data_IF_110843608049
#
_entry.id   IF_110843608049
#
_cell.length_a   1.000
_cell.length_b   1.000
_cell.length_c   1.000
_cell.angle_alpha   90.00
_cell.angle_beta   90.00
_cell.angle_gamma   90.00
#
_symmetry.space_group_name_H-M   'P 1'
#
loop_
_entity.id
_entity.type
_entity.pdbx_description
1 polymer ?
#
# COMPACT_ATOMS: atom_id res chain seq x y z
N UNK A 1 2.18 25.25 -14.26
CA UNK A 1 1.97 24.33 -12.99
C UNK A 1 2.78 23.09 -12.79
N UNK A 2 3.26 23.34 -11.77
CA UNK A 2 3.89 22.06 -11.29
C UNK A 2 3.42 20.39 -11.29
N UNK A 3 3.59 19.30 -11.69
CA UNK A 3 3.37 18.07 -11.47
C UNK A 3 2.84 18.05 -10.12
N UNK A 4 2.04 17.05 -9.73
CA UNK A 4 1.09 16.76 -8.53
C UNK A 4 2.46 15.30 -7.92
N UNK A 5 2.54 15.69 -7.29
CA UNK A 5 3.05 14.87 -5.63
C UNK A 5 2.00 14.76 -4.64
N UNK A 6 1.60 13.91 -4.60
CA UNK A 6 0.76 13.74 -3.67
C UNK A 6 0.71 11.76 -2.76
N UNK A 7 0.80 12.07 -1.64
CA UNK A 7 0.54 10.65 -0.58
C UNK A 7 -1.20 10.73 -0.34
N UNK A 8 -1.72 9.45 -1.16
CA UNK A 8 -2.90 8.87 -0.68
C UNK A 8 -2.83 7.51 0.24
N UNK A 9 -3.25 8.22 1.68
CA UNK A 9 -3.51 7.72 3.17
C UNK A 9 -4.41 7.20 3.05
N UNK A 10 -4.75 5.55 3.69
CA UNK A 10 -6.09 5.15 3.74
C UNK A 10 -5.68 3.66 4.56
N UNK A 11 -6.60 2.77 5.14
CA UNK A 11 -6.63 1.80 5.95
C UNK A 11 -6.46 1.12 4.88
N UNK A 12 -6.27 -0.51 5.29
CA UNK A 12 -6.13 -1.80 4.51
C UNK A 12 -7.64 -1.58 3.46
N UNK A 13 -8.26 -1.74 2.57
CA UNK A 13 -9.48 -1.99 1.76
C UNK A 13 -10.00 -0.72 1.83
N UNK A 14 -9.54 0.79 2.02
CA UNK A 14 -10.57 1.83 2.07
C UNK A 14 -10.60 2.31 0.80
N UNK A 15 -10.55 1.56 -0.34
CA UNK A 15 -10.54 2.13 -1.73
C UNK A 15 -9.63 2.86 -2.32
N UNK A 16 -8.45 2.93 -1.78
CA UNK A 16 -7.08 3.27 -2.37
C UNK A 16 -6.82 3.43 -3.89
N UNK A 17 -7.01 1.83 -4.34
CA UNK A 17 -6.77 1.15 -5.55
C UNK A 17 -7.84 1.85 -6.84
N UNK A 18 -9.13 2.14 -6.57
CA UNK A 18 -10.09 2.80 -6.78
C UNK A 18 -9.28 4.21 -7.57
N UNK A 19 -9.48 5.06 -6.34
CA UNK A 19 -8.61 6.77 -6.47
C UNK A 19 -7.50 6.52 -7.18
N UNK A 20 -6.67 5.94 -7.38
CA UNK A 20 -5.66 5.12 -8.68
C UNK A 20 -6.09 4.76 -9.73
N UNK A 21 -6.58 4.00 -9.62
CA UNK A 21 -7.84 3.68 -10.95
C UNK A 21 -8.04 5.26 -11.71
N UNK A 22 -9.44 5.89 -10.89
CA UNK A 22 -9.27 7.42 -11.49
C UNK A 22 -8.33 8.04 -11.92
N UNK A 23 -7.01 8.14 -10.89
CA UNK A 23 -6.25 9.32 -11.31
C UNK A 23 -5.28 8.27 -12.95
N UNK A 24 -5.42 6.95 -13.27
CA UNK A 24 -4.61 6.72 -13.86
C UNK A 24 -5.40 6.45 -15.48
N UNK A 25 -6.90 6.53 -15.12
CA UNK A 25 -8.09 7.14 -16.23
C UNK A 25 -7.98 7.74 -17.13
N UNK A 26 -7.91 8.97 -15.69
CA UNK A 26 -7.86 10.46 -16.52
C UNK A 26 -6.00 10.71 -16.97
N UNK A 27 -5.28 10.19 -16.90
CA UNK A 27 -4.22 10.37 -17.52
C UNK A 27 -4.46 10.04 -18.66
N UNK A 28 -4.57 8.56 -19.20
CA UNK A 28 -5.42 8.19 -20.22
C UNK A 28 -6.34 8.93 -21.08
N UNK A 29 -6.95 9.39 -20.59
CA UNK A 29 -8.25 10.23 -21.41
C UNK A 29 -7.58 11.52 -21.52
N UNK A 30 -6.60 12.05 -21.07
CA UNK A 30 -5.45 12.38 -21.95
C UNK A 30 -4.41 12.67 -22.71
N UNK A 31 -4.82 11.30 -23.13
CA UNK A 31 -3.60 10.37 -23.88
C UNK A 31 -1.83 10.70 -23.38
N UNK A 32 -1.85 10.33 -21.89
CA UNK A 32 -0.77 9.86 -21.50
C UNK A 32 -0.81 8.44 -20.92
N UNK A 33 -0.09 7.86 -20.78
CA UNK A 33 0.43 6.73 -20.37
C UNK A 33 0.76 6.48 -18.72
N UNK A 34 -0.25 5.83 -17.60
CA UNK A 34 0.25 5.50 -16.81
C UNK A 34 1.11 4.22 -16.19
N UNK A 35 1.87 4.35 -14.78
CA UNK A 35 3.01 3.25 -14.52
C UNK A 35 2.18 2.79 -13.03
N UNK A 36 1.78 1.83 -12.77
CA UNK A 36 1.50 1.60 -11.13
C UNK A 36 2.60 0.23 -10.86
N UNK A 37 3.55 0.68 -10.17
CA UNK A 37 4.58 -0.02 -8.98
C UNK A 37 4.38 -0.36 -7.98
N UNK A 38 3.91 -2.02 -7.91
CA UNK A 38 4.03 -3.05 -6.73
C UNK A 38 4.98 -3.31 -5.92
N UNK A 39 5.19 -3.72 -4.65
CA UNK A 39 6.30 -4.05 -4.41
C UNK A 39 6.09 -5.75 -4.62
N UNK A 40 5.79 -6.69 -4.53
CA UNK A 40 5.66 -8.06 -5.48
C UNK A 40 4.92 -8.33 -6.93
N UNK A 41 5.61 -9.36 -7.19
CA UNK A 41 4.46 -10.07 -8.54
C UNK A 41 3.39 -10.17 -8.10
N UNK A 42 3.24 -11.34 -7.45
CA UNK A 42 1.74 -11.12 -6.57
C UNK A 42 0.73 -9.67 -6.51
N UNK A 43 1.33 -8.92 -6.40
CA UNK A 43 0.35 -7.97 -6.04
C UNK A 43 0.42 -6.74 -7.30
N UNK A 44 1.47 -6.87 -8.53
CA UNK A 44 1.58 -6.73 -9.55
C UNK A 44 0.25 -7.51 -10.52
N UNK A 45 0.29 -8.53 -10.09
CA UNK A 45 -1.03 -9.56 -10.96
C UNK A 45 -2.01 -9.08 -10.42
N UNK A 46 -2.66 -9.14 -9.18
CA UNK A 46 -4.30 -8.38 -8.35
C UNK A 46 -4.45 -7.29 -8.98
N UNK A 47 -3.07 -5.76 -8.77
CA UNK A 47 -3.80 -4.91 -9.55
C UNK A 47 -3.43 -4.56 -10.82
N UNK A 48 -3.24 -5.50 -12.09
CA UNK A 48 -3.15 -5.40 -13.12
C UNK A 48 -4.59 -6.15 -12.95
N UNK A 49 -4.86 -7.40 -12.59
CA UNK A 49 -6.49 -8.17 -13.07
C UNK A 49 -7.01 -7.09 -12.51
N UNK A 50 -7.35 -6.10 -11.28
CA UNK A 50 -8.34 -5.16 -11.18
C UNK A 50 -8.58 -3.85 -11.60
N UNK A 51 -7.78 -3.82 -12.12
CA UNK A 51 -7.46 -2.62 -13.20
C UNK A 51 -7.92 -2.79 -14.58
N UNK A 52 -8.12 -4.35 -14.99
CA UNK A 52 -8.20 -4.55 -16.64
C UNK A 52 -9.60 -4.61 -16.13
N UNK A 53 -10.05 -5.46 -15.12
CA UNK A 53 -11.63 -5.42 -14.55
C UNK A 53 -12.47 -4.15 -14.73
N UNK A 54 -11.95 -3.27 -13.94
CA UNK A 54 -12.58 -1.58 -13.58
C UNK A 54 -12.32 -0.97 -15.38
N UNK A 55 -11.35 -0.57 -15.60
CA UNK A 55 -10.74 0.11 -16.85
C UNK A 55 -11.21 -0.40 -18.64
N UNK A 56 -11.39 -2.00 -18.93
CA UNK A 56 -10.94 -2.67 -19.75
C UNK A 56 -12.42 -1.95 -20.69
N UNK A 57 -13.54 -1.95 -19.84
CA UNK A 57 -14.70 -1.48 -20.46
C UNK A 57 -14.66 0.16 -20.86
N UNK A 58 -14.35 0.40 -19.89
CA UNK A 58 -14.12 2.53 -20.28
C UNK A 58 -13.62 2.61 -21.50
N UNK A 59 -14.31 3.23 -22.17
CA UNK A 59 -13.90 3.95 -23.87
C UNK A 59 -12.77 4.97 -23.64
N UNK A 60 -12.19 4.68 -24.32
CA UNK A 60 -10.94 5.91 -23.86
C UNK A 60 -10.80 6.20 -25.38
N UNK A 61 -10.32 7.86 -25.63
CA UNK A 61 -10.22 8.61 -27.15
C UNK A 61 -9.00 8.07 -27.51
N UNK A 62 -9.00 7.23 -28.45
CA UNK A 62 -7.64 6.92 -29.63
C UNK A 62 -7.06 8.49 -30.17
N UNK A 63 -6.04 8.77 -29.74
CA UNK A 63 -5.14 9.87 -30.47
C UNK A 63 -4.61 9.01 -31.33
N UNK A 64 -4.97 8.80 -32.92
CA UNK A 64 -3.78 9.15 -34.13
C UNK A 64 -3.65 10.45 -34.07
N UNK A 65 -2.47 9.89 -34.83
CA UNK A 65 -1.09 11.56 -34.92
C UNK A 65 -1.84 12.47 -36.18
N UNK A 66 -3.01 12.40 -36.18
CA UNK A 66 -3.66 13.16 -36.85
C UNK A 66 -4.92 13.65 -35.68
N UNK A 67 -5.60 15.18 -35.24
CA UNK A 67 -6.21 15.99 -34.66
C UNK A 67 -7.51 15.67 -35.11
N UNK A 68 -8.44 14.58 -34.25
CA UNK A 68 -9.72 14.21 -34.89
C UNK A 68 -10.45 15.45 -33.89
N UNK A 69 -11.56 15.93 -34.70
CA UNK A 69 -12.33 16.66 -34.96
C UNK A 69 -13.35 15.94 -33.48
N UNK A 70 -14.13 16.91 -32.96
CA UNK A 70 -14.90 16.16 -31.54
C UNK A 70 -16.35 15.89 -32.41
N UNK A 71 -16.64 15.49 -32.96
CA UNK A 71 -17.79 15.09 -33.53
C UNK A 71 -18.10 13.31 -33.76
N UNK A 72 -16.71 13.12 -33.88
CA UNK A 72 -16.98 11.12 -34.02
C UNK A 72 -17.14 10.35 -32.81
N UNK A 73 -16.99 10.91 -31.69
CA UNK A 73 -17.18 10.42 -30.39
C UNK A 73 -18.73 9.64 -30.09
N UNK A 74 -20.30 9.96 -31.28
CA UNK A 74 -21.14 9.63 -30.29
C UNK A 74 -21.58 8.18 -31.11
N UNK A 75 -22.23 7.06 -29.85
CA UNK A 75 -22.86 5.81 -29.94
C UNK A 75 -22.00 4.94 -29.42
N UNK A 76 -21.70 4.66 -28.78
CA UNK A 76 -21.90 3.16 -27.77
C UNK A 76 -22.35 3.10 -26.63
N UNK A 77 -23.47 2.59 -26.12
CA UNK A 77 -23.58 2.77 -24.89
C UNK A 77 -23.21 1.57 -24.36
N UNK A 78 -22.49 1.36 -23.61
CA UNK A 78 -21.50 1.11 -22.34
C UNK A 78 -22.06 0.43 -21.29
N UNK A 79 -23.01 1.72 -20.64
CA UNK A 79 -23.52 0.88 -19.31
C UNK A 79 -24.62 -0.60 -19.67
N UNK A 80 -25.43 -0.39 -20.67
CA UNK A 80 -26.33 -1.76 -21.25
C UNK A 80 -25.19 -2.54 -20.97
N UNK A 81 -24.14 -2.50 -21.13
CA UNK A 81 -23.28 -4.11 -21.01
C UNK A 81 -22.70 -4.37 -19.66
N UNK A 82 -22.64 -3.81 -18.51
CA UNK A 82 -22.13 -3.77 -17.20
C UNK A 82 -23.40 -4.73 -16.08
N UNK A 83 -22.79 -5.24 -15.30
CA UNK A 83 -24.28 -5.58 -14.53
C UNK A 83 -24.13 -4.18 -13.45
N UNK A 84 -25.38 -4.66 -12.81
CA UNK A 84 -25.19 -3.25 -11.65
C UNK A 84 -24.46 -2.34 -11.28
N UNK A 85 -23.60 -3.92 -10.42
CA UNK A 85 -22.60 -3.65 -9.08
C UNK A 85 -21.51 -3.00 -10.02
N UNK A 86 -21.19 -3.27 -11.10
CA UNK A 86 -19.84 -2.84 -11.63
C UNK A 86 -20.68 -1.23 -12.51
N UNK A 87 -21.16 -1.30 -13.40
CA UNK A 87 -22.28 0.41 -13.35
C UNK A 87 -22.49 1.26 -12.65
N UNK A 88 -22.61 0.88 -11.27
CA UNK A 88 -22.38 1.57 -10.06
C UNK A 88 -20.97 1.84 -9.70
N UNK A 89 -20.43 1.35 -9.78
CA UNK A 89 -18.63 1.60 -9.19
C UNK A 89 -18.21 2.09 -10.43
N UNK A 90 -18.36 2.13 -11.51
CA UNK A 90 -17.77 2.96 -13.03
C UNK A 90 -18.22 4.11 -12.99
N UNK A 91 -19.91 4.28 -12.60
CA UNK A 91 -20.92 5.52 -12.09
C UNK A 91 -19.90 6.91 -11.34
N UNK A 92 -19.28 5.66 -10.37
CA UNK A 92 -19.39 6.59 -9.09
C UNK A 92 -17.11 7.09 -9.89
N UNK A 93 -16.43 6.45 -9.98
CA UNK A 93 -14.89 6.79 -10.61
C UNK A 93 -15.84 7.77 -12.09
N UNK A 94 -16.19 8.01 -12.94
CA UNK A 94 -16.77 8.86 -13.66
C UNK A 94 -17.16 9.98 -13.00
N UNK A 95 -17.98 10.01 -12.05
CA UNK A 95 -18.33 11.46 -11.23
C UNK A 95 -16.84 11.89 -10.35
N UNK A 96 -16.17 11.40 -9.93
CA UNK A 96 -15.12 11.26 -9.08
C UNK A 96 -13.95 11.80 -10.41
N UNK A 97 -14.03 12.06 -11.35
CA UNK A 97 -13.12 12.63 -12.65
C UNK A 97 -13.77 13.93 -12.94
N UNK A 98 -14.85 14.15 -12.70
CA UNK A 98 -15.46 15.10 -12.97
C UNK A 98 -16.29 14.92 -15.07
N UNK A 99 -16.25 13.87 -15.48
CA UNK A 99 -16.36 13.49 -16.32
C UNK A 99 -18.04 13.21 -16.58
N UNK A 100 -18.75 14.32 -17.55
CA UNK A 100 -20.22 14.58 -17.57
C UNK A 100 -20.54 12.71 -18.63
N UNK A 101 -21.70 11.91 -18.40
CA UNK A 101 -22.54 10.92 -18.34
C UNK A 101 -23.00 10.91 -19.89
N UNK A 102 -22.67 12.41 -20.43
CA UNK A 102 -23.08 12.29 -22.24
C UNK A 102 -22.62 12.38 -23.57
N UNK A 103 -20.78 12.38 -23.34
CA UNK A 103 -19.74 12.24 -23.81
C UNK A 103 -19.57 10.93 -24.30
N UNK A 104 -19.63 10.65 -25.67
CA UNK A 104 -20.07 9.21 -26.07
C UNK A 104 -18.28 9.34 -26.53
N UNK A 105 -17.74 8.29 -26.09
CA UNK A 105 -16.59 7.80 -26.11
C UNK A 105 -16.34 6.94 -27.52
N UNK A 106 -16.22 6.95 -28.60
CA UNK A 106 -16.29 5.72 -29.26
C UNK A 106 -14.94 5.46 -29.71
N UNK A 107 -14.28 4.70 -28.00
CA UNK A 107 -13.22 4.19 -28.97
C UNK A 107 -12.84 2.66 -27.95
N UNK A 108 -11.57 2.50 -27.75
CA UNK A 108 -11.04 1.06 -27.50
C UNK A 108 -10.97 0.97 -25.50
N UNK A 109 -11.72 0.30 -24.51
CA UNK A 109 -11.24 -0.43 -23.70
C UNK A 109 -9.67 0.31 -23.05
N UNK A 110 -9.38 0.34 -22.01
CA UNK A 110 -8.01 1.04 -21.84
C UNK A 110 -7.06 -0.48 -21.67
N UNK A 111 -5.97 -0.38 -22.16
CA UNK A 111 -5.28 -1.52 -22.26
C UNK A 111 -4.06 -1.36 -20.99
N UNK A 112 -4.17 -2.69 -20.06
CA UNK A 112 -3.49 -2.60 -19.40
C UNK A 112 -3.00 -3.85 -19.76
N UNK A 113 -1.66 -3.91 -18.77
CA UNK A 113 -0.29 -4.47 -19.10
C UNK A 113 0.32 -4.72 -17.87
N UNK A 114 1.30 -6.16 -17.69
CA UNK A 114 1.73 -6.62 -16.57
C UNK A 114 3.26 -6.52 -16.87
N UNK A 115 4.12 -6.19 -16.21
CA UNK A 115 5.49 -6.41 -16.45
C UNK A 115 6.15 -6.53 -15.23
N UNK A 116 6.65 -7.74 -15.26
CA UNK A 116 7.31 -8.28 -14.02
C UNK A 116 8.84 -9.29 -14.24
N UNK A 117 9.39 -9.63 -13.36
CA UNK A 117 10.63 -10.31 -13.51
C UNK A 117 10.51 -11.44 -13.88
N UNK A 118 9.16 -12.46 -13.77
CA UNK A 118 9.12 -13.82 -14.25
C UNK A 118 8.94 -13.76 -16.05
N UNK A 119 8.22 -12.82 -16.55
CA UNK A 119 7.69 -12.75 -17.43
C UNK A 119 8.44 -12.87 -18.37
N UNK A 120 8.35 -13.87 -19.35
CA UNK A 120 8.92 -14.81 -20.48
C UNK A 120 9.73 -13.57 -21.09
N UNK A 121 10.83 -14.28 -21.88
CA UNK A 121 11.51 -13.10 -22.67
C UNK A 121 10.61 -12.71 -23.89
N UNK A 122 10.05 -13.68 -24.88
CA UNK A 122 9.12 -12.95 -25.86
C UNK A 122 8.02 -11.80 -25.63
N UNK A 123 7.07 -12.78 -24.32
CA UNK A 123 6.20 -11.58 -23.60
C UNK A 123 6.60 -10.67 -23.57
N UNK A 124 7.93 -10.50 -22.34
CA UNK A 124 8.40 -8.83 -22.10
C UNK A 124 8.80 -8.23 -23.27
N UNK A 125 9.37 -8.86 -24.39
CA UNK A 125 9.51 -8.02 -25.28
C UNK A 125 8.64 -7.07 -25.93
N UNK A 126 7.64 -7.95 -26.10
CA UNK A 126 5.87 -7.94 -26.43
C UNK A 126 5.37 -6.50 -25.47
N UNK A 127 5.63 -6.62 -24.56
CA UNK A 127 5.08 -5.78 -23.40
C UNK A 127 5.91 -3.91 -23.86
N UNK A 128 7.56 -4.42 -23.53
CA UNK A 128 8.36 -3.57 -23.66
C UNK A 128 8.06 -2.66 -24.95
N UNK A 129 8.12 -2.96 -26.61
CA UNK A 129 7.81 -2.94 -27.57
C UNK A 129 5.99 -2.07 -27.44
N UNK A 130 5.26 -2.45 -26.80
CA UNK A 130 3.92 -1.61 -26.72
C UNK A 130 3.91 -0.51 -25.79
N UNK A 131 4.91 -0.78 -25.11
CA UNK A 131 4.88 0.73 -24.23
C UNK A 131 5.60 1.78 -24.89
N UNK A 132 6.64 1.64 -25.26
CA UNK A 132 7.80 2.29 -25.95
C UNK A 132 7.20 3.22 -27.22
N UNK A 133 5.61 2.21 -27.69
CA UNK A 133 4.72 2.49 -29.16
C UNK A 133 3.38 3.09 -28.60
N UNK A 134 3.58 3.20 -27.44
CA UNK A 134 1.98 4.05 -26.73
C UNK A 134 0.71 3.15 -27.18
N UNK A 135 1.10 1.63 -27.48
CA UNK A 135 0.12 0.84 -27.33
C UNK A 135 -0.48 0.42 -26.07
N UNK A 136 0.31 0.24 -25.18
CA UNK A 136 -0.53 -0.10 -23.39
C UNK A 136 -0.62 1.12 -23.04
N UNK A 137 -2.07 1.51 -22.42
CA UNK A 137 -2.24 2.60 -21.83
C UNK A 137 -1.69 2.78 -20.35
N UNK A 138 -1.85 1.43 -19.71
CA UNK A 138 -1.31 1.17 -18.44
C UNK A 138 -1.10 0.06 -18.09
N UNK A 139 0.68 0.52 -17.30
CA UNK A 139 1.44 -0.59 -17.28
C UNK A 139 1.64 -0.76 -15.77
N UNK A 140 1.62 -1.98 -14.77
CA UNK A 140 1.28 -2.75 -13.81
C UNK A 140 2.66 -3.45 -13.74
N UNK A 141 3.83 -2.84 -12.52
CA UNK A 141 4.56 -4.05 -12.38
C UNK A 141 5.30 -3.64 -11.09
N UNK A 142 6.70 -4.59 -10.93
CA UNK A 142 7.30 -4.48 -10.06
C UNK A 142 8.55 -3.56 -10.11
N UNK A 143 9.42 -3.61 -9.56
CA UNK A 143 10.82 -2.94 -9.77
C UNK A 143 11.53 -3.04 -11.31
N UNK A 144 10.77 -3.99 -12.16
CA UNK A 144 11.20 -4.22 -14.01
C UNK A 144 10.42 -2.82 -14.42
N UNK A 145 9.82 -1.79 -13.92
CA UNK A 145 9.30 -0.24 -14.43
C UNK A 145 10.30 0.55 -14.31
N UNK A 146 11.55 0.07 -13.32
CA UNK A 146 12.45 0.87 -13.22
C UNK A 146 13.51 1.07 -14.21
N UNK A 147 13.42 -0.23 -14.51
CA UNK A 147 14.81 -0.37 -15.43
C UNK A 147 15.00 0.10 -17.06
N UNK A 148 16.12 0.59 -17.03
CA UNK A 148 16.26 1.27 -18.44
C UNK A 148 15.87 1.18 -19.78
N UNK A 149 15.65 -0.59 -20.07
CA UNK A 149 14.94 -0.86 -20.72
C UNK A 149 13.46 -0.83 -21.08
N UNK A 150 13.03 -0.43 -19.95
CA UNK A 150 11.36 0.42 -20.06
C UNK A 150 11.18 1.88 -20.57
N UNK A 151 11.07 1.94 -22.00
CA UNK A 151 10.84 3.36 -22.30
C UNK A 151 9.74 3.75 -22.78
N UNK A 152 8.64 4.56 -22.22
CA UNK A 152 7.74 5.36 -22.34
C UNK A 152 6.92 6.10 -23.42
N UNK A 153 6.36 5.83 -24.48
CA UNK A 153 5.98 7.01 -24.78
C UNK A 153 5.55 8.85 -24.60
N UNK A 154 4.71 8.30 -23.66
CA UNK A 154 4.21 9.57 -22.63
C UNK A 154 3.77 9.51 -21.47
N UNK A 155 5.14 9.04 -20.60
CA UNK A 155 4.36 8.39 -19.06
C UNK A 155 3.45 10.22 -18.57
N UNK A 156 2.48 9.81 -18.29
CA UNK A 156 1.83 10.91 -17.55
C UNK A 156 1.75 11.21 -16.28
N UNK A 157 1.49 9.82 -15.61
CA UNK A 157 1.23 9.18 -14.11
C UNK A 157 1.89 8.08 -13.35
N UNK A 158 2.54 8.41 -12.51
CA UNK A 158 3.34 7.18 -11.65
C UNK A 158 2.63 7.26 -10.45
N UNK A 159 2.09 5.88 -10.40
CA UNK A 159 1.05 5.48 -8.99
C UNK A 159 2.37 4.63 -8.71
N UNK A 160 2.25 4.55 -7.38
CA UNK A 160 3.36 3.65 -6.56
C UNK A 160 2.52 3.18 -5.21
N UNK A 161 2.65 1.86 -5.05
CA UNK A 161 2.14 1.18 -4.00
C UNK A 161 3.02 1.03 -2.65
N UNK A 162 2.26 1.02 -1.29
CA UNK A 162 3.39 0.45 -0.65
C UNK A 162 4.87 1.43 -0.23
N UNK A 163 4.48 2.81 0.29
CA UNK A 163 5.63 3.45 -0.38
C UNK A 163 6.94 3.04 0.10
N UNK A 164 6.70 2.75 1.60
CA UNK A 164 7.56 2.26 2.31
C UNK A 164 8.85 1.07 2.16
N UNK A 165 8.59 0.69 1.42
CA UNK A 165 8.95 -0.49 0.58
C UNK A 165 10.22 -0.23 -0.74
N UNK A 166 9.63 1.48 -1.04
CA UNK A 166 10.57 1.95 -2.49
C UNK A 166 11.62 2.61 -1.66
N UNK A 167 12.43 2.93 -2.34
CA UNK A 167 13.72 4.25 -1.57
C UNK A 167 13.32 5.55 -2.63
N UNK A 168 13.32 6.02 -1.76
CA UNK A 168 13.64 7.72 -2.73
C UNK A 168 14.45 8.02 -3.97
N UNK A 169 15.72 7.18 -4.36
CA UNK A 169 15.83 6.95 -5.58
C UNK A 169 15.39 6.39 -6.67
N UNK A 170 14.19 5.11 -6.24
CA UNK A 170 13.80 4.31 -6.89
C UNK A 170 12.34 4.99 -7.62
N UNK A 171 12.00 5.59 -6.88
CA UNK A 171 10.81 7.12 -7.19
C UNK A 171 11.21 7.56 -8.35
N UNK A 172 12.32 8.61 -7.79
CA UNK A 172 13.41 9.80 -8.73
C UNK A 172 13.45 8.83 -10.03
N UNK A 173 14.10 7.58 -9.84
CA UNK A 173 14.43 6.90 -11.44
C UNK A 173 13.14 6.54 -11.93
N UNK A 174 11.85 6.55 -11.74
CA UNK A 174 10.51 6.46 -12.27
C UNK A 174 10.04 7.55 -12.97
N UNK A 175 10.09 8.68 -11.97
CA UNK A 175 9.79 10.11 -12.42
C UNK A 175 10.67 10.64 -13.96
N UNK A 176 11.81 10.06 -13.58
CA UNK A 176 12.81 10.32 -15.06
C UNK A 176 12.52 9.54 -16.26
N UNK A 177 11.51 8.66 -16.12
CA UNK A 177 11.25 8.50 -17.15
C UNK A 177 10.14 8.75 -17.97
N UNK A 178 9.70 10.16 -17.80
CA UNK A 178 8.83 10.87 -17.82
C UNK A 178 9.09 12.34 -18.39
N UNK A 179 8.17 13.35 -19.09
CA UNK A 179 8.73 14.70 -18.76
C UNK A 179 7.98 15.11 -17.63
N UNK A 180 8.32 15.16 -16.37
CA UNK A 180 7.91 15.55 -15.55
C UNK A 180 6.49 14.94 -15.21
N UNK A 181 6.35 13.55 -14.89
CA UNK A 181 5.22 12.72 -14.68
C UNK A 181 4.62 13.18 -13.14
N UNK A 182 3.21 13.37 -13.31
CA UNK A 182 2.73 13.47 -11.88
C UNK A 182 2.86 12.28 -11.16
N UNK A 183 2.79 12.32 -9.93
CA UNK A 183 2.93 11.22 -8.51
C UNK A 183 2.10 10.83 -7.71
N UNK A 184 1.29 9.59 -7.64
CA UNK A 184 0.42 9.67 -6.91
C UNK A 184 1.26 7.95 -5.57
N UNK A 185 1.35 8.66 -4.50
CA UNK A 185 1.82 7.66 -3.76
C UNK A 185 1.06 7.13 -2.46
N UNK A 186 0.56 5.71 -2.83
CA UNK A 186 -0.03 4.83 -1.81
C UNK A 186 0.53 4.62 -0.69
N UNK A 187 0.07 4.14 0.38
CA UNK A 187 0.11 3.35 1.99
C UNK A 187 -1.22 2.85 2.60
N UNK A 188 -0.91 1.67 3.21
CA UNK A 188 -1.79 1.50 3.54
C UNK A 188 -1.35 1.69 4.90
N UNK A 189 -0.34 2.11 5.84
CA UNK A 189 -0.17 2.29 7.07
C UNK A 189 -0.65 3.39 7.48
N UNK A 190 -1.35 3.54 8.42
CA UNK A 190 -1.60 4.63 8.74
C UNK A 190 -0.73 5.46 9.50
N UNK A 191 -0.67 6.45 9.11
CA UNK A 191 0.74 7.64 9.86
C UNK A 191 0.09 8.62 10.25
N UNK A 192 0.35 9.00 11.84
CA UNK A 192 -0.05 9.86 12.33
C UNK A 192 0.22 11.24 11.90
N UNK A 193 -1.17 11.82 11.30
CA UNK A 193 -1.20 12.94 10.58
C UNK A 193 -0.48 14.27 10.95
N UNK A 194 0.32 14.03 12.19
CA UNK A 194 1.57 15.19 12.87
C UNK A 194 2.82 14.74 11.85
N UNK A 195 2.84 13.37 11.80
CA UNK A 195 4.28 13.02 11.34
C UNK A 195 4.32 12.72 9.64
N UNK A 196 2.81 12.76 8.75
CA UNK A 196 2.87 13.13 7.74
C UNK A 196 3.35 14.07 7.12
N UNK A 197 3.13 15.35 7.59
CA UNK A 197 3.87 16.60 7.55
C UNK A 197 4.99 16.51 7.60
N UNK A 198 5.44 16.23 8.42
CA UNK A 198 7.08 16.28 8.97
C UNK A 198 8.00 15.23 7.84
N UNK A 199 7.31 14.05 7.80
CA UNK A 199 8.23 13.00 7.14
C UNK A 199 8.24 13.00 5.48
N UNK A 200 6.65 13.61 5.09
CA UNK A 200 6.66 13.47 3.12
C UNK A 200 6.21 15.29 3.58
N UNK A 201 7.16 16.03 4.00
CA UNK A 201 6.97 17.37 3.34
C UNK A 201 7.10 17.81 2.28
N UNK A 202 7.06 17.21 1.27
CA UNK A 202 7.01 17.55 -0.50
C UNK A 202 6.29 16.63 -1.14
N UNK A 203 5.03 16.02 -0.19
CA UNK A 203 3.71 15.53 -0.97
C UNK A 203 2.75 16.19 -0.14
N UNK A 204 1.70 16.60 -1.43
CA UNK A 204 0.26 16.85 -0.65
C UNK A 204 -0.20 15.49 -0.51
N UNK A 205 -0.70 15.69 0.87
CA UNK A 205 -1.62 15.05 1.88
C UNK A 205 -3.39 14.18 1.73
N UNK A 206 -3.92 13.15 0.83
CA UNK A 206 -4.94 13.38 0.84
C UNK A 206 -5.40 11.91 2.05
N UNK A 207 -6.07 11.95 2.36
CA UNK A 207 -6.64 11.03 3.67
C UNK A 207 -8.09 10.01 3.10
N UNK A 208 -7.72 8.88 3.21
CA UNK A 208 -9.12 7.77 3.27
C UNK A 208 -9.42 7.43 4.60
N UNK A 209 -10.28 7.99 5.40
CA UNK A 209 -10.80 7.93 6.70
C UNK A 209 -11.86 6.89 6.48
N UNK A 210 -12.83 6.67 5.92
CA UNK A 210 -14.32 5.89 5.54
C UNK A 210 -13.77 4.69 5.59
N UNK A 211 -14.21 3.87 6.57
CA UNK A 211 -14.72 2.65 5.82
C UNK A 211 -15.58 2.04 4.67
N UNK A 212 -15.16 0.71 3.91
CA UNK A 212 -16.04 0.67 2.83
C UNK A 212 -17.31 -0.14 3.85
N UNK A 213 -18.58 0.14 2.64
CA UNK A 213 -19.76 -0.46 3.53
C UNK A 213 -19.83 -1.66 3.30
N UNK A 214 -20.58 -2.41 4.28
CA UNK A 214 -20.24 -3.75 4.63
C UNK A 214 -19.41 -4.54 5.12
N UNK A 215 -18.52 -3.72 5.84
CA UNK A 215 -17.45 -4.64 6.08
C UNK A 215 -17.75 -5.02 7.44
N UNK A 216 -17.49 -5.70 8.13
CA UNK A 216 -17.73 -6.85 9.71
C UNK A 216 -16.65 -6.35 10.19
N UNK A 217 -16.62 -5.50 11.72
CA UNK A 217 -15.95 -5.21 12.92
C UNK A 217 -15.15 -6.53 13.02
N UNK A 218 -13.47 -6.47 12.72
CA UNK A 218 -12.77 -7.84 13.10
C UNK A 218 -12.88 -7.85 14.44
N UNK A 219 -13.03 -9.01 15.69
CA UNK A 219 -12.91 -9.36 17.06
C UNK A 219 -12.14 -9.94 16.92
N UNK A 220 -11.25 -8.68 17.98
CA UNK A 220 -9.86 -8.43 18.22
C UNK A 220 -9.96 -9.39 20.03
N UNK A 221 -9.11 -10.64 20.10
CA UNK A 221 -8.51 -10.83 21.84
C UNK A 221 -7.70 -11.09 22.16
N UNK A 222 -6.78 -10.64 23.54
CA UNK A 222 -6.01 -11.28 23.78
C UNK A 222 -6.14 -12.30 24.74
N UNK A 223 -5.31 -13.56 24.66
CA UNK A 223 -5.19 -14.51 25.73
C UNK A 223 -3.67 -15.16 25.96
N UNK A 224 -3.80 -15.45 27.25
CA UNK A 224 -1.67 -15.70 27.61
C UNK A 224 -1.92 -17.05 26.24
N UNK A 225 -0.62 -17.47 26.90
CA UNK A 225 0.26 -19.16 26.32
C UNK A 225 -0.62 -20.20 26.46
N UNK A 226 -0.46 -20.13 28.41
CA UNK A 226 -1.43 -21.11 28.36
C UNK A 226 -3.09 -21.04 28.41
N UNK A 227 -3.60 -20.54 27.42
CA UNK A 227 -5.09 -20.53 27.12
C UNK A 227 -4.75 -20.93 25.69
N UNK A 228 -3.56 -21.62 25.01
CA UNK A 228 -3.52 -21.37 23.65
C UNK A 228 -4.43 -22.37 23.00
N UNK A 229 -4.82 -23.78 23.48
CA UNK A 229 -6.01 -24.54 23.33
C UNK A 229 -7.37 -23.82 22.97
N UNK A 230 -7.43 -22.50 23.39
CA UNK A 230 -8.84 -22.15 23.15
C UNK A 230 -8.27 -21.84 21.70
N UNK A 231 -7.53 -21.47 21.31
CA UNK A 231 -7.25 -20.39 19.94
C UNK A 231 -7.11 -21.84 19.07
N UNK A 232 -6.63 -23.41 19.39
CA UNK A 232 -6.36 -24.58 18.51
C UNK A 232 -7.76 -25.13 18.06
N UNK A 233 -8.69 -24.94 19.74
CA UNK A 233 -10.03 -25.20 19.04
C UNK A 233 -10.81 -24.22 18.14
N UNK A 234 -10.82 -22.60 18.35
CA UNK A 234 -11.00 -21.60 17.38
C UNK A 234 -11.03 -22.21 16.16
N UNK A 235 -9.61 -22.44 15.74
CA UNK A 235 -8.94 -22.51 14.38
C UNK A 235 -9.59 -23.72 14.14
N UNK A 236 -9.65 -24.98 14.66
CA UNK A 236 -10.46 -26.03 14.05
C UNK A 236 -11.88 -26.06 13.51
N UNK A 237 -12.43 -25.04 14.30
CA UNK A 237 -14.09 -24.73 14.25
C UNK A 237 -13.81 -23.95 12.93
N UNK A 238 -13.32 -22.99 12.84
CA UNK A 238 -13.04 -21.99 11.64
C UNK A 238 -12.58 -22.79 9.90
N UNK A 239 -11.95 -24.01 10.23
CA UNK A 239 -11.33 -24.57 9.16
C UNK A 239 -12.45 -25.78 9.17
N UNK A 240 -13.08 -26.49 9.89
CA UNK A 240 -14.29 -27.01 9.49
C UNK A 240 -15.49 -26.16 9.09
N UNK A 241 -15.52 -24.76 8.83
CA UNK A 241 -16.42 -24.29 8.33
C UNK A 241 -16.36 -23.85 6.84
N UNK A 242 -14.70 -24.45 6.46
CA UNK A 242 -14.63 -24.13 5.22
C UNK A 242 -13.50 -22.82 5.05
N UNK A 243 -13.08 -22.41 6.29
CA UNK A 243 -12.37 -21.02 6.33
C UNK A 243 -10.89 -21.60 6.80
N UNK A 244 -10.00 -20.07 5.97
CA UNK A 244 -8.66 -20.60 6.06
C UNK A 244 -8.28 -19.77 7.31
N UNK A 245 -6.73 -19.94 7.87
CA UNK A 245 -5.99 -19.25 8.92
C UNK A 245 -4.68 -18.96 8.94
N UNK A 246 -4.14 -17.69 9.39
CA UNK A 246 -2.98 -17.01 9.42
C UNK A 246 -2.54 -17.30 11.05
N UNK A 247 -1.38 -18.12 11.03
CA UNK A 247 -0.65 -18.18 12.18
C UNK A 247 1.08 -17.42 11.98
N UNK A 248 0.64 -16.31 12.27
CA UNK A 248 1.93 -15.14 12.59
C UNK A 248 3.26 -15.45 13.70
N UNK A 249 4.38 -15.79 13.75
CA UNK A 249 5.25 -16.17 14.40
C UNK A 249 6.60 -14.85 14.81
N UNK A 250 6.80 -14.81 15.97
CA UNK A 250 8.16 -13.88 15.69
C UNK A 250 9.25 -13.78 15.32
N UNK A 251 9.78 -12.93 14.45
CA UNK A 251 11.50 -13.15 13.90
C UNK A 251 11.92 -14.16 15.56
N UNK A 252 12.67 -15.19 15.37
CA UNK A 252 13.93 -15.21 16.64
C UNK A 252 15.23 -15.19 16.01
N UNK A 253 15.88 -14.14 16.53
CA UNK A 253 17.72 -14.22 16.33
C UNK A 253 17.96 -15.35 17.08
N UNK A 254 18.92 -15.95 16.64
CA UNK A 254 19.56 -17.07 16.91
C UNK A 254 20.37 -16.92 18.70
N UNK A 255 20.89 -15.55 18.92
CA UNK A 255 21.66 -15.09 20.02
C UNK A 255 20.35 -14.97 21.24
N UNK A 256 19.03 -15.08 21.15
CA UNK A 256 17.94 -14.66 21.79
C UNK A 256 17.44 -16.24 22.53
N UNK A 257 17.70 -16.54 23.23
CA UNK A 257 16.78 -17.78 24.27
C UNK A 257 15.87 -17.33 24.75
N UNK A 258 15.26 -16.90 23.83
CA UNK A 258 13.37 -17.02 24.34
C UNK A 258 12.47 -17.89 24.09
N UNK A 259 11.50 -18.18 25.27
CA UNK A 259 10.65 -19.45 25.16
C UNK A 259 9.49 -19.36 24.30
N UNK A 260 9.69 -18.33 23.12
CA UNK A 260 8.60 -18.49 21.52
C UNK A 260 9.31 -19.13 20.56
N UNK A 261 8.66 -19.89 20.17
CA UNK A 261 8.98 -20.95 18.95
C UNK A 261 8.72 -20.14 17.61
N UNK A 262 9.82 -20.58 16.51
CA UNK A 262 10.54 -19.91 15.57
C UNK A 262 9.00 -20.49 14.59
N UNK A 263 9.01 -20.10 12.99
CA UNK A 263 8.03 -20.41 12.38
C UNK A 263 7.97 -21.40 11.90
N UNK A 264 9.42 -22.55 11.90
CA UNK A 264 9.42 -23.60 11.63
C UNK A 264 9.25 -24.82 12.75
N UNK A 265 9.28 -23.64 13.74
CA UNK A 265 9.01 -25.22 14.89
C UNK A 265 7.69 -25.43 15.09
N UNK A 266 7.13 -23.99 14.74
CA UNK A 266 5.49 -24.16 14.67
C UNK A 266 4.76 -24.74 13.63
N UNK A 267 5.73 -24.63 12.91
CA UNK A 267 5.35 -25.34 11.47
C UNK A 267 4.51 -26.03 11.96
N UNK A 268 6.08 -27.54 12.11
CA UNK A 268 6.37 -28.78 12.99
C UNK A 268 5.05 -28.96 14.03
N UNK A 269 5.12 -28.25 14.86
CA UNK A 269 4.30 -28.32 15.74
C UNK A 269 2.85 -28.37 15.14
N UNK A 270 2.05 -27.42 14.72
CA UNK A 270 0.94 -27.63 14.48
C UNK A 270 0.44 -29.18 13.26
N UNK A 271 1.75 -28.64 12.25
CA UNK A 271 1.74 -29.91 11.38
C UNK A 271 1.13 -31.90 11.52
N UNK A 272 2.24 -31.67 13.03
CA UNK A 272 2.83 -33.24 13.44
C UNK A 272 1.90 -33.16 14.65
N UNK A 273 1.64 -32.13 15.35
CA UNK A 273 0.61 -32.65 16.37
C UNK A 273 -0.36 -31.92 17.19
N UNK A 274 -0.51 -31.15 16.60
CA UNK A 274 -1.92 -30.22 16.52
C UNK A 274 -3.07 -30.30 15.52
N UNK A 275 -2.45 -30.02 14.28
CA UNK A 275 -3.58 -30.44 13.19
C UNK A 275 -3.24 -31.16 12.24
N UNK A 276 -2.74 -32.80 12.64
CA UNK A 276 -1.97 -33.79 11.66
C UNK A 276 -3.11 -34.07 10.21
N UNK A 277 -4.33 -33.85 10.70
CA UNK A 277 -5.71 -33.70 9.83
C UNK A 277 -5.76 -32.74 9.04
N UNK A 278 -4.78 -31.69 9.01
CA UNK A 278 -4.87 -30.21 8.37
C UNK A 278 -4.18 -30.03 7.11
N UNK A 279 -4.33 -29.13 6.37
CA UNK A 279 -2.69 -28.73 5.65
C UNK A 279 -2.45 -27.42 6.20
N UNK A 280 -1.64 -27.64 6.69
CA UNK A 280 -0.39 -26.52 6.97
C UNK A 280 0.35 -26.10 5.96
N UNK A 281 1.09 -24.53 5.91
CA UNK A 281 2.00 -24.48 4.82
C UNK A 281 2.69 -23.54 5.94
N UNK A 282 4.33 -23.49 5.62
CA UNK A 282 5.02 -22.64 6.17
C UNK A 282 5.36 -21.22 5.03
N UNK A 283 5.41 -20.42 5.28
CA UNK A 283 6.21 -19.16 4.95
C UNK A 283 7.19 -17.86 5.46
N UNK A 284 8.14 -17.61 5.49
CA UNK A 284 9.92 -17.07 6.06
C UNK A 284 10.34 -16.53 4.85
N UNK A 285 11.10 -15.78 5.64
CA UNK A 285 11.86 -14.73 5.15
C UNK A 285 13.11 -15.27 4.20
N UNK A 286 13.70 -16.45 4.46
CA UNK A 286 14.59 -16.60 4.37
C UNK A 286 14.51 -18.09 2.88
N UNK A 287 13.08 -17.91 2.14
CA UNK A 287 12.12 -18.53 1.13
C UNK A 287 12.82 -17.51 0.33
N UNK A 288 13.41 -18.18 -1.13
CA UNK A 288 13.31 -17.38 -2.89
C UNK A 288 11.67 -16.59 -2.71
N UNK A 289 11.72 -15.32 -3.71
CA UNK A 289 10.61 -14.56 -4.06
C UNK A 289 9.96 -15.92 -4.96
N UNK A 290 10.30 -16.62 -5.19
CA UNK A 290 9.24 -17.61 -6.63
C UNK A 290 8.37 -18.54 -5.25
N UNK A 291 9.61 -19.06 -4.29
CA UNK A 291 8.93 -20.08 -3.53
C UNK A 291 7.51 -19.26 -3.12
N UNK A 292 8.08 -18.17 -1.80
CA UNK A 292 7.04 -17.01 -1.15
C UNK A 292 6.06 -16.91 -2.15
N UNK A 293 5.52 -16.78 -3.83
CA UNK A 293 4.84 -16.48 -4.34
C UNK A 293 4.09 -18.27 -4.54
N UNK A 294 4.37 -19.37 -5.16
CA UNK A 294 4.08 -20.25 -5.17
C UNK A 294 3.02 -20.84 -3.48
N UNK A 295 3.48 -20.73 -2.66
CA UNK A 295 3.33 -20.80 -0.98
C UNK A 295 1.99 -19.68 -1.23
N UNK A 296 1.80 -18.37 -1.22
CA UNK A 296 0.57 -17.65 -1.23
C UNK A 296 -0.21 -17.90 -2.59
N UNK A 297 0.25 -18.44 -3.48
CA UNK A 297 -0.81 -19.00 -4.55
C UNK A 297 -1.85 -20.23 -4.36
N UNK A 298 -0.85 -21.45 -3.81
CA UNK A 298 -1.41 -21.92 -3.01
C UNK A 298 -2.63 -22.22 -2.10
N UNK A 299 -2.37 -20.95 -0.95
CA UNK A 299 -2.98 -20.67 -0.15
C UNK A 299 -4.36 -19.76 -0.18
N UNK A 300 -3.93 -18.95 -1.22
CA UNK A 300 -5.06 -18.53 -1.71
C UNK A 300 -6.02 -19.40 -2.80
N UNK A 301 -5.62 -20.28 -3.05
CA UNK A 301 -6.28 -21.19 -4.02
C UNK A 301 -6.87 -22.53 -3.30
N UNK A 302 -6.93 -22.41 -1.60
CA UNK A 302 -7.36 -23.17 -1.00
C UNK A 302 -7.03 -24.09 -0.87
N UNK A 303 -5.67 -24.70 -1.11
CA UNK A 303 -4.62 -25.95 -1.26
C UNK A 303 -4.26 -26.24 0.22
N UNK A 304 -4.42 -25.00 0.78
CA UNK A 304 -3.91 -25.03 2.29
C UNK A 304 -5.03 -24.37 3.18
N UNK A 305 -5.59 -25.52 4.64
CA UNK A 305 -6.51 -24.49 5.62
C UNK A 305 -5.37 -23.66 6.62
N UNK A 306 -4.44 -23.41 6.96
CA UNK A 306 -3.59 -22.85 8.04
C UNK A 306 -2.08 -22.56 7.21
N UNK A 307 -1.82 -21.23 7.18
CA UNK A 307 -0.60 -20.69 6.83
C UNK A 307 -0.03 -20.16 8.42
N UNK A 308 1.34 -20.95 8.34
CA UNK A 308 2.11 -20.14 9.23
C UNK A 308 2.92 -19.23 8.72
N UNK A 309 3.90 -18.09 9.32
CA UNK A 309 4.65 -17.27 8.92
C UNK A 309 5.10 -16.10 9.90
N UNK A 310 6.07 -15.86 9.16
CA UNK A 310 6.73 -14.47 9.79
C UNK A 310 6.42 -12.98 9.37
N UNK A 311 7.02 -12.37 9.96
CA UNK A 311 6.26 -10.72 9.43
C UNK A 311 6.22 -10.63 7.66
N UNK A 312 6.78 -11.54 6.88
CA UNK A 312 6.51 -11.39 5.39
C UNK A 312 5.41 -11.03 4.90
N UNK A 313 4.20 -11.52 5.55
CA UNK A 313 2.63 -11.50 5.24
C UNK A 313 2.20 -10.28 5.41
N UNK A 314 3.37 -9.23 5.90
CA UNK A 314 2.66 -7.76 5.52
C UNK A 314 2.38 -7.51 4.10
N UNK A 315 2.88 -8.23 3.36
CA UNK A 315 2.86 -7.72 1.60
C UNK A 315 1.59 -8.30 1.24
N UNK A 316 0.97 -7.61 1.11
CA UNK A 316 -0.84 -7.81 0.85
C UNK A 316 -1.48 -8.51 -0.39
N UNK A 317 -1.20 -9.71 -0.01
CA UNK A 317 -2.45 -10.93 -1.21
C UNK A 317 -3.71 -10.51 -0.20
N UNK A 318 -4.63 -10.64 -1.10
CA UNK A 318 -5.82 -10.58 -0.66
C UNK A 318 -6.55 -12.06 -0.96
N UNK A 319 -6.38 -12.91 0.19
CA UNK A 319 -7.48 -13.81 1.03
C UNK A 319 -8.52 -13.43 1.83
N UNK A 320 -9.89 -13.23 0.81
CA UNK A 320 -10.77 -13.70 1.49
C UNK A 320 -11.75 -14.49 2.14
N UNK A 321 -11.28 -15.62 2.32
CA UNK A 321 -11.88 -16.98 3.06
C UNK A 321 -11.00 -17.24 3.73
N UNK A 322 -9.63 -16.18 4.43
CA UNK A 322 -9.01 -16.29 5.85
C UNK A 322 -9.85 -15.55 6.70
N UNK A 323 -10.62 -15.96 7.51
CA UNK A 323 -11.20 -14.94 8.50
C UNK A 323 -10.76 -15.40 10.05
N UNK A 324 -9.92 -15.76 10.56
CA UNK A 324 -8.54 -15.71 11.41
C UNK A 324 -6.95 -16.01 11.61
N UNK A 325 -6.67 -14.65 11.89
CA UNK A 325 -5.54 -14.36 12.43
C UNK A 325 -4.94 -14.46 13.96
N UNK A 326 -3.64 -15.51 14.21
CA UNK A 326 -3.43 -15.63 15.36
C UNK A 326 -1.63 -15.04 15.35
N UNK A 327 -1.21 -14.56 16.31
CA UNK A 327 -0.57 -13.84 16.79
C UNK A 327 0.34 -14.25 17.85
N UNK A 328 1.62 -15.00 17.64
CA UNK A 328 2.44 -15.33 18.36
C UNK A 328 3.30 -14.39 19.10
N UNK A 329 3.34 -14.21 20.48
CA UNK A 329 4.61 -12.97 20.91
C UNK A 329 3.69 -11.80 20.52
N UNK A 330 2.82 -11.63 20.52
CA UNK A 330 2.15 -10.67 20.10
C UNK A 330 2.87 -9.16 20.46
N UNK A 331 3.51 -9.24 21.56
CA UNK A 331 4.43 -8.00 22.53
C UNK A 331 5.25 -7.50 21.65
N UNK A 332 6.38 -8.34 20.88
CA UNK A 332 7.15 -8.55 20.31
C UNK A 332 7.48 -7.09 18.57
N UNK A 333 6.03 -7.14 18.02
CA UNK A 333 5.19 -6.62 17.43
C UNK A 333 4.83 -4.89 17.41
N UNK A 334 5.38 -3.88 16.98
CA UNK A 334 4.50 -2.80 16.82
C UNK A 334 3.39 -2.99 16.38
N UNK A 335 2.57 -1.64 17.37
CA UNK A 335 1.24 -1.54 16.74
C UNK A 335 0.65 -1.14 15.35
N UNK A 336 1.47 -0.18 14.73
CA UNK A 336 1.11 -0.33 13.22
C UNK A 336 1.28 -1.77 12.37
N UNK A 337 2.30 -2.75 12.71
CA UNK A 337 2.74 -4.06 12.30
C UNK A 337 1.33 -4.64 12.68
N UNK A 338 0.87 -5.12 14.24
CA UNK A 338 0.08 -5.83 14.61
C UNK A 338 -1.99 -5.11 13.91
N UNK A 339 -1.72 -3.91 13.19
CA UNK A 339 -2.69 -3.63 12.64
C UNK A 339 -2.85 -3.95 11.42
N UNK A 340 -1.69 -4.13 10.37
CA UNK A 340 -1.34 -4.54 9.25
C UNK A 340 -1.76 -6.09 9.27
N UNK A 341 -1.28 -6.71 9.92
CA UNK A 341 -1.07 -8.46 10.06
C UNK A 341 -3.06 -8.05 10.21
N UNK A 342 -3.65 -7.55 11.16
CA UNK A 342 -4.87 -8.03 11.45
C UNK A 342 -5.92 -7.72 10.47
N UNK A 343 -5.47 -6.88 9.64
CA UNK A 343 -5.88 -6.07 8.21
C UNK A 343 -5.89 -7.36 7.15
N UNK A 344 -5.03 -8.54 7.30
CA UNK A 344 -4.72 -9.66 6.64
C UNK A 344 -6.33 -10.50 6.67
N UNK A 345 -7.06 -10.32 7.55
CA UNK A 345 -8.45 -10.65 7.58
C UNK A 345 -9.72 -9.65 7.82
N UNK A 346 -10.71 -10.37 7.58
CA UNK A 346 -12.11 -9.27 7.51
C UNK A 346 -12.30 -8.65 5.92
N UNK A 347 -11.65 -9.20 4.92
CA UNK A 347 -11.83 -8.93 3.86
C UNK A 347 -13.19 -9.66 2.68
N UNK A 348 -14.19 -10.82 3.30
CA UNK A 348 -14.85 -11.39 3.05
C UNK A 348 -16.20 -10.87 3.90
N UNK A 349 -17.00 -11.61 3.55
CA UNK A 349 -18.84 -11.47 4.42
C UNK A 349 -18.79 -12.04 5.53
N UNK A 350 -17.73 -12.67 5.96
CA UNK A 350 -17.58 -13.53 7.07
C UNK A 350 -16.82 -12.64 8.17
N UNK A 351 -17.52 -13.06 9.83
CA UNK A 351 -16.71 -12.75 10.68
C UNK A 351 -15.26 -13.40 10.86
N UNK A 352 -14.70 -11.68 11.10
CA UNK A 352 -13.24 -12.36 11.26
C UNK A 352 -12.67 -12.21 12.32
N UNK A 353 -12.13 -12.76 13.00
CA UNK A 353 -11.18 -12.75 14.20
C UNK A 353 -9.63 -12.57 14.64
N UNK A 354 -8.91 -11.64 15.14
CA UNK A 354 -7.54 -11.48 15.41
C UNK A 354 -7.12 -12.08 16.68
N UNK A 355 -6.58 -12.94 16.88
CA UNK A 355 -6.18 -13.78 18.63
C UNK A 355 -4.74 -12.93 18.65
N UNK A 356 -4.36 -12.63 19.80
CA UNK A 356 -3.04 -11.75 20.20
C UNK A 356 -2.81 -13.24 21.60
N UNK A 357 -1.77 -13.49 21.03
CA UNK A 357 -1.20 -14.28 22.66
C UNK A 357 0.19 -13.45 22.90
N UNK A 358 0.18 -13.65 23.78
CA UNK A 358 1.30 -12.62 24.62
C UNK A 358 1.18 -13.00 26.32
N UNK A 359 2.39 -13.32 26.94
CA UNK A 359 2.31 -13.51 28.56
C UNK A 359 3.12 -12.25 28.94
N UNK A 360 3.47 -11.09 28.22
CA UNK A 360 4.26 -9.94 28.66
C UNK A 360 3.41 -8.94 30.00
N UNK A 361 4.43 -9.22 30.83
CA UNK A 361 4.24 -8.01 31.95
C UNK A 361 4.43 -6.64 31.89
N UNK A 362 5.07 -6.14 30.61
CA UNK A 362 5.16 -4.62 30.50
C UNK A 362 4.13 -4.14 29.86
N UNK A 363 4.39 -2.97 30.84
CA UNK A 363 2.99 -2.24 30.82
C UNK A 363 2.93 -1.79 29.38
N UNK A 364 4.03 -0.90 28.86
CA UNK A 364 3.64 -0.40 27.32
C UNK A 364 3.32 -1.34 26.62
N UNK A 365 3.57 -2.77 26.55
CA UNK A 365 3.07 -4.29 26.06
C UNK A 365 1.41 -4.66 26.06
N UNK A 366 1.01 -4.17 27.14
CA UNK A 366 -0.35 -4.26 27.95
C UNK A 366 -0.91 -3.22 27.27
N UNK A 367 -0.70 -1.86 27.36
CA UNK A 367 -1.34 -1.07 26.51
C UNK A 367 -1.38 -1.12 25.12
N UNK A 368 -0.49 -1.32 24.37
CA UNK A 368 -0.45 -1.52 23.20
C UNK A 368 -1.89 -2.55 22.66
N UNK A 369 -1.49 -3.60 23.35
CA UNK A 369 -2.18 -4.86 22.93
C UNK A 369 -4.02 -4.42 23.13
N UNK A 370 -3.75 -3.52 24.29
CA UNK A 370 -5.22 -3.19 24.82
C UNK A 370 -5.71 -2.08 23.64
N UNK A 371 -4.65 -1.42 23.33
CA UNK A 371 -5.37 -0.46 22.31
C UNK A 371 -6.20 -1.29 20.89
N UNK A 372 -5.40 -2.20 20.58
CA UNK A 372 -5.97 -3.18 19.34
C UNK A 372 -7.14 -4.24 19.67
N UNK A 373 -7.58 -4.00 20.69
CA UNK A 373 -8.86 -4.61 21.34
C UNK A 373 -9.89 -3.85 21.16
N UNK A 374 -9.22 -2.74 21.92
CA UNK A 374 -10.50 -1.76 21.53
C UNK A 374 -11.36 -1.04 20.46
N UNK A 375 -10.28 -0.58 19.70
CA UNK A 375 -10.53 0.07 18.54
C UNK A 375 -9.77 -0.72 17.11
N UNK A 376 -10.77 -0.72 16.04
CA UNK A 376 -10.19 -1.07 14.53
C UNK A 376 -9.94 -0.05 13.51
N UNK A 377 -9.71 1.48 14.11
CA UNK A 377 -9.27 2.30 13.26
C UNK A 377 -7.63 2.56 13.28
N UNK A 378 -7.02 2.20 11.85
CA UNK A 378 -5.58 2.35 12.37
C UNK A 378 -5.23 3.94 12.86
N UNK A 379 -5.93 4.93 12.10
CA UNK A 379 -5.44 6.37 12.92
C UNK A 379 -4.82 6.49 13.66
N UNK A 380 -6.14 6.01 14.86
CA UNK A 380 -6.29 6.06 16.47
C UNK A 380 -5.46 5.02 16.89
N UNK A 381 -5.04 4.20 16.45
CA UNK A 381 -3.76 3.04 16.53
C UNK A 381 -2.51 4.17 16.12
N UNK A 382 -2.53 4.34 15.13
CA UNK A 382 -1.07 5.05 14.64
C UNK A 382 -0.88 6.25 15.37
N UNK A 383 -1.59 6.85 16.47
CA UNK A 383 -1.60 8.40 17.66
C UNK A 383 -1.45 7.46 18.88
N UNK A 384 -2.04 6.68 18.56
CA UNK A 384 -1.66 6.08 20.34
C UNK A 384 -0.22 5.41 20.05
N UNK A 385 -0.19 4.66 19.20
CA UNK A 385 1.43 3.90 19.11
C UNK A 385 2.45 5.43 19.43
N UNK A 386 2.47 6.60 18.85
CA UNK A 386 3.03 7.87 18.46
C UNK A 386 3.42 7.94 20.16
N UNK A 387 2.30 7.83 20.97
CA UNK A 387 2.07 8.62 22.14
C UNK A 387 2.85 7.58 23.30
N UNK A 388 2.40 6.10 22.99
CA UNK A 388 3.21 5.43 23.64
C UNK A 388 4.81 5.18 23.57
N UNK A 389 5.05 5.65 22.14
CA UNK A 389 6.86 5.99 22.11
C UNK A 389 7.06 7.02 22.63
N UNK A 390 7.13 8.07 22.71
CA UNK A 390 6.95 9.10 22.18
C UNK A 390 7.89 9.61 21.24
N UNK A 391 8.13 10.66 20.59
CA UNK A 391 8.36 11.38 19.63
C UNK A 391 9.89 10.67 19.25
N UNK A 392 11.03 11.12 20.05
CA UNK A 392 12.02 10.62 20.43
C UNK A 392 12.72 8.76 19.23
N UNK A 393 11.56 8.16 19.52
CA UNK A 393 11.84 6.76 19.42
C UNK A 393 11.26 6.89 18.17
N UNK A 394 10.31 7.67 17.42
CA UNK A 394 9.73 6.88 16.16
C UNK A 394 10.54 7.64 14.65
N UNK A 395 11.57 8.59 15.27
CA UNK A 395 12.64 8.81 14.28
C UNK A 395 13.74 8.38 14.42
N UNK A 396 13.68 6.54 14.64
CA UNK A 396 14.52 6.04 15.05
C UNK A 396 15.79 5.91 14.06
N UNK A 397 17.07 6.11 14.90
CA UNK A 397 18.75 6.08 14.65
C UNK A 397 18.72 6.16 12.89
N UNK A 398 18.77 7.66 12.63
CA UNK A 398 19.73 8.11 11.23
C UNK A 398 19.14 7.23 10.17
N UNK A 399 17.78 7.86 9.97
CA UNK A 399 17.58 7.95 8.58
C UNK A 399 18.37 9.07 7.85
N UNK A 400 19.80 9.39 7.35
CA UNK A 400 19.67 10.37 6.51
C UNK A 400 19.21 11.31 6.30
N UNK A 401 18.79 12.46 6.61
CA UNK A 401 17.90 13.46 6.34
C UNK A 401 16.99 14.22 6.70
N UNK A 402 16.68 13.71 8.21
CA UNK A 402 15.59 14.68 8.79
C UNK A 402 16.12 15.67 9.92
N UNK A 403 15.89 17.01 10.00
CA UNK A 403 16.67 18.30 10.43
C UNK A 403 16.87 17.84 11.94
N UNK A 404 17.71 18.18 12.31
CA UNK A 404 17.17 18.10 13.73
C UNK A 404 16.55 19.82 14.66
N UNK A 405 15.53 19.25 14.35
CA UNK A 405 14.53 20.37 14.97
C UNK A 405 14.96 21.15 16.74
N UNK A 406 15.56 22.05 16.67
CA UNK A 406 16.10 22.81 17.56
C UNK A 406 15.15 23.36 18.41
N UNK A 407 13.98 23.60 18.05
CA UNK A 407 13.07 24.40 18.97
C UNK A 407 11.84 24.31 19.09
N UNK A 408 11.42 23.32 18.43
CA UNK A 408 9.85 22.66 18.24
C UNK A 408 9.83 20.95 18.56
N UNK A 409 9.16 20.83 19.76
CA UNK A 409 9.02 19.16 19.51
C UNK A 409 8.32 18.58 18.85
N UNK A 410 9.07 17.30 18.42
CA UNK A 410 8.82 16.96 17.27
C UNK A 410 6.96 16.19 16.62
N UNK A 411 6.46 16.51 18.00
CA UNK A 411 4.82 16.08 17.76
C UNK A 411 3.96 17.39 18.11
N UNK A 412 4.26 18.77 17.92
CA UNK A 412 3.90 20.12 17.88
C UNK A 412 3.36 20.33 16.25
N UNK A 413 2.01 19.69 16.27
CA UNK A 413 1.85 19.69 14.86
C UNK A 413 1.02 21.30 14.37
N UNK A 414 0.88 22.05 15.27
CA UNK A 414 0.21 23.32 15.15
C UNK A 414 1.45 24.02 14.65
N UNK A 415 2.56 24.26 15.07
CA UNK A 415 4.02 24.50 15.02
C UNK A 415 4.77 24.58 13.54
N UNK A 416 4.08 23.12 13.18
CA UNK A 416 4.67 22.58 11.68
C UNK A 416 3.88 23.34 11.00
N UNK A 417 2.28 22.70 11.14
CA UNK A 417 1.21 23.56 10.20
C UNK A 417 1.37 25.09 9.56
N UNK A 418 1.72 25.99 10.55
CA UNK A 418 2.15 26.91 11.22
C UNK A 418 3.27 27.24 9.83
N UNK A 419 4.05 26.78 10.53
CA UNK A 419 5.85 27.09 9.38
C UNK A 419 5.73 26.21 8.06
N UNK A 420 5.18 25.44 7.65
CA UNK A 420 4.37 25.26 6.41
C UNK A 420 3.80 26.28 5.52
N UNK A 421 2.45 26.90 6.39
CA UNK A 421 1.89 27.85 5.71
C UNK A 421 2.40 29.04 5.38
N UNK A 422 3.28 29.14 6.44
CA UNK A 422 4.36 30.31 5.97
C UNK A 422 5.45 30.37 5.12
N UNK A 423 6.19 28.95 5.02
CA UNK A 423 6.78 29.11 3.82
C UNK A 423 6.41 28.69 2.30
N UNK A 424 5.19 28.62 2.59
CA UNK A 424 4.11 28.20 1.04
C UNK A 424 4.13 30.06 1.02
N UNK A 425 3.60 30.36 1.44
CA UNK A 425 3.09 32.33 1.16
C UNK A 425 4.60 32.74 1.26
N UNK A 426 5.92 32.87 1.26
CA UNK A 426 7.12 33.08 0.99
C UNK A 426 7.36 32.77 -0.03
N UNK A 427 7.11 31.52 -0.11
CA UNK A 427 7.73 30.67 -1.67
C UNK A 427 6.74 31.21 -2.81
N UNK A 428 5.69 31.33 -2.33
CA UNK A 428 4.46 31.88 -3.75
C UNK A 428 4.31 33.00 -3.98
N UNK A 429 5.54 34.57 -2.75
CA UNK A 429 5.64 35.58 -3.29
C UNK A 429 6.68 35.97 -3.80
N UNK A 430 7.83 35.17 -3.07
CA UNK A 430 9.29 35.45 -3.55
C UNK A 430 9.68 33.71 -3.92
N UNK A 431 9.94 33.12 -4.78
CA UNK A 431 10.35 32.02 -5.34
C UNK A 431 11.68 31.48 -5.00
N UNK A 432 12.50 32.05 -5.01
CA UNK A 432 13.83 32.32 -5.56
C UNK A 432 14.46 32.65 -4.08
N UNK A 433 13.54 33.43 -2.89
CA UNK A 433 14.83 34.10 -1.82
C UNK A 433 14.99 35.21 -2.30
N UNK A 434 14.63 36.02 -3.14
CA UNK A 434 15.92 36.94 -3.85
C UNK A 434 15.84 38.35 -2.96
N UNK A 435 14.55 38.43 -1.90
CA UNK A 435 14.35 39.82 -1.45
C UNK A 435 14.66 40.14 -0.27
N UNK A 436 15.68 41.24 0.00
CA UNK A 436 16.17 41.75 0.91
C UNK A 436 15.93 40.85 2.21
N UNK A 437 14.44 41.12 2.40
CA UNK A 437 14.22 40.23 3.49
C UNK A 437 14.13 39.04 3.90
N UNK A 438 14.19 38.18 2.78
CA UNK A 438 14.63 36.86 2.67
C UNK A 438 15.60 36.60 2.67
N UNK A 439 16.79 37.50 2.61
CA UNK A 439 18.36 37.16 2.21
C UNK A 439 19.06 36.21 3.15
N UNK A 440 18.96 36.01 4.84
CA UNK A 440 18.67 35.51 5.87
C UNK A 440 18.59 34.12 5.81
N UNK A 441 17.12 33.95 5.61
CA UNK A 441 16.22 32.37 4.96
C UNK A 441 17.24 32.08 3.96
N UNK A 442 17.24 32.72 2.72
CA UNK A 442 18.08 31.96 1.87
C UNK A 442 19.27 31.54 2.17
N UNK A 443 20.29 32.23 3.12
CA UNK A 443 21.45 31.52 3.83
C UNK A 443 21.13 30.22 4.18
N UNK A 444 20.27 30.48 5.07
CA UNK A 444 20.12 28.74 6.00
C UNK A 444 19.73 28.06 5.05
N UNK A 445 18.92 28.52 4.05
CA UNK A 445 18.08 27.05 3.01
C UNK A 445 19.55 26.63 2.41
N UNK A 446 20.84 27.28 1.60
CA UNK A 446 21.42 27.34 1.33
C UNK A 446 22.61 26.18 2.08
N UNK A 447 22.54 26.73 3.18
CA UNK A 447 23.99 25.92 4.10
C UNK A 447 22.75 24.48 4.42
N UNK A 448 22.19 24.26 4.94
CA UNK A 448 21.42 23.15 4.77
C UNK A 448 21.40 22.21 4.04
N UNK A 449 20.83 22.27 2.70
CA UNK A 449 21.27 21.43 1.44
C UNK A 449 22.86 21.39 1.36
N UNK A 450 23.93 22.05 1.32
CA UNK A 450 25.01 21.83 1.21
C UNK A 450 25.55 21.07 2.40
N UNK A 451 24.92 21.30 3.58
CA UNK A 451 25.27 20.26 4.80
C UNK A 451 24.41 18.90 4.21
N UNK A 452 23.25 18.87 4.02
CA UNK A 452 22.87 17.63 3.36
C UNK A 452 23.32 16.72 2.49
N UNK A 453 23.60 17.35 1.48
CA UNK A 453 24.45 16.63 0.09
C UNK A 453 26.20 16.10 1.23
N UNK A 454 26.20 16.49 1.35
CA UNK A 454 27.45 16.23 2.39
C UNK A 454 27.66 14.76 3.68
N UNK A 455 26.58 14.59 3.89
CA UNK A 455 25.95 13.73 4.60
C UNK A 455 25.45 12.52 3.80
N UNK A 456 25.08 12.37 2.83
CA UNK A 456 24.72 11.31 1.73
C UNK A 456 25.26 10.99 1.09
#
# INVERSE_FOLDING_TARGET
PSPMARLLQGDVGSGKTVVAAAALLQAVANGFQGALMAPTEILAEQHAKNLKQLLSRVPVPRRSSEAMNGEQYRQIDWRAQLDPEEAARLNEIVQIIGMTPEEDMGGHGVRVALLTGSLGTRERRRVLDGIARGEIDVVVGTHALITETVQFARLGLVVVDEQHRFGVEQRLRLKDKGCNPHMLVMTATPIPRTLTLTIYGDLDVSVLDERPPGRQEIRTRRISRFEREKAYRHIRKQVAEGRQVYVICPLVEESEKLDLPSAEEMYEKLQHEVFPDLRVALLHGKMSAREKDEVMRAFRDHQHDILVSTAVIEVGIDVPNATTIVIEGAERFGLAQLHQFRGRVGRGSHQSYCILISDSDNQQSKERLAALEQTNDGFQLAEIDLQLRGPGEFFGTRQSGTPDLKMARQGDTRLLSEARRMAEAILSDDPALERPEHALLRQRVDAFWTEAMRAG
#
